data_IF_871861971931
#
_entry.id   IF_871861971931
#
_cell.length_a   1.000
_cell.length_b   1.000
_cell.length_c   1.000
_cell.angle_alpha   90.00
_cell.angle_beta   90.00
_cell.angle_gamma   90.00
#
_symmetry.space_group_name_H-M   'P 1'
#
loop_
_entity.id
_entity.type
_entity.pdbx_description
1 polymer ?
#
# COMPACT_ATOMS: atom_id res chain seq x y z
N UNK A 1 -17.07 -19.83 -4.12
CA UNK A 1 -16.09 -20.25 -3.32
C UNK A 1 -15.97 -18.71 -2.40
N UNK A 2 -15.67 -19.28 -1.12
CA UNK A 2 -15.71 -17.75 -0.34
C UNK A 2 -13.55 -18.13 0.14
N UNK A 3 -13.49 -17.13 -0.31
CA UNK A 3 -11.45 -16.77 0.22
C UNK A 3 -11.36 -16.94 1.41
N UNK A 4 -10.32 -17.48 2.17
CA UNK A 4 -10.03 -17.60 3.51
C UNK A 4 -9.84 -16.23 3.64
N UNK A 5 -9.52 -15.06 3.01
CA UNK A 5 -9.43 -13.48 3.48
C UNK A 5 -11.17 -12.45 3.51
N UNK A 6 -11.99 -13.31 3.50
CA UNK A 6 -13.14 -12.31 2.61
C UNK A 6 -13.69 -11.95 3.77
N UNK A 7 -13.68 -10.95 3.67
CA UNK A 7 -14.26 -9.56 4.37
C UNK A 7 -13.21 -9.84 6.09
N UNK A 8 -12.18 -9.87 6.10
CA UNK A 8 -11.32 -9.36 7.03
C UNK A 8 -11.45 -8.10 7.25
N UNK A 9 -10.96 -7.81 9.01
CA UNK A 9 -10.96 -6.26 9.46
C UNK A 9 -9.20 -6.57 8.50
N UNK A 10 -8.68 -6.73 9.06
CA UNK A 10 -7.23 -6.64 8.75
C UNK A 10 -5.85 -7.72 7.66
N UNK A 11 -5.91 -7.51 6.45
CA UNK A 11 -5.03 -8.72 6.04
C UNK A 11 -3.31 -7.72 5.84
N UNK A 12 -2.75 -8.56 6.31
CA UNK A 12 -1.11 -8.64 6.63
C UNK A 12 -0.86 -9.43 4.80
N UNK A 13 0.24 -8.54 3.89
CA UNK A 13 0.48 -8.94 3.07
C UNK A 13 1.88 -8.30 2.50
N UNK A 14 2.61 -9.45 2.02
CA UNK A 14 3.80 -9.00 1.87
C UNK A 14 3.91 -7.94 0.20
N UNK A 15 4.68 -7.35 0.13
CA UNK A 15 5.16 -6.15 -0.86
C UNK A 15 7.03 -6.15 -1.41
N UNK A 16 7.07 -7.25 -1.90
CA UNK A 16 8.50 -7.01 -1.66
C UNK A 16 9.37 -6.39 -2.60
N UNK A 17 8.63 -5.68 -3.81
CA UNK A 17 9.38 -4.89 -4.99
C UNK A 17 7.94 -3.30 -4.88
N UNK A 18 8.36 -2.38 -5.52
CA UNK A 18 7.50 -1.24 -5.77
C UNK A 18 6.75 -1.31 -6.98
N UNK A 19 5.26 -0.78 -6.89
CA UNK A 19 4.89 -0.73 -8.18
C UNK A 19 5.69 -0.09 -9.52
N UNK A 20 4.96 -1.53 -11.03
CA UNK A 20 5.58 -1.24 -11.79
C UNK A 20 5.19 -2.35 -12.53
N UNK A 21 5.78 -2.31 -13.98
CA UNK A 21 5.30 -3.53 -14.84
C UNK A 21 6.43 -4.05 -15.18
N UNK A 22 7.40 -3.47 -14.52
CA UNK A 22 8.89 -4.81 -14.41
C UNK A 22 8.60 -5.48 -13.42
N UNK A 23 8.41 -4.65 -12.62
CA UNK A 23 8.50 -4.99 -10.92
C UNK A 23 7.98 -6.00 -10.46
N UNK A 24 6.35 -6.65 -11.20
CA UNK A 24 5.26 -6.71 -11.25
C UNK A 24 5.29 -8.31 -11.92
N UNK A 25 6.63 -7.94 -12.81
CA UNK A 25 6.79 -9.34 -13.82
C UNK A 25 8.00 -10.06 -12.79
N UNK A 26 8.97 -9.85 -12.29
CA UNK A 26 10.18 -10.18 -11.14
C UNK A 26 9.37 -10.28 -10.39
N UNK A 27 8.56 -9.80 -9.36
CA UNK A 27 7.61 -10.33 -8.25
C UNK A 27 6.87 -11.60 -8.57
N UNK A 28 6.43 -11.67 -9.75
CA UNK A 28 5.75 -12.96 -10.02
C UNK A 28 6.99 -14.13 -10.54
N UNK A 29 7.77 -13.98 -11.06
CA UNK A 29 8.28 -14.66 -11.18
C UNK A 29 9.67 -15.63 -9.88
N UNK A 30 9.68 -14.53 -9.20
CA UNK A 30 10.18 -14.99 -8.02
C UNK A 30 9.37 -15.65 -6.89
N UNK A 31 8.04 -15.45 -6.88
CA UNK A 31 6.94 -16.17 -5.81
C UNK A 31 6.41 -14.72 -5.03
N UNK A 32 6.60 -13.92 -5.24
CA UNK A 32 6.30 -12.44 -4.45
C UNK A 32 5.77 -11.23 -5.28
N UNK A 33 5.09 -10.61 -4.54
CA UNK A 33 4.36 -9.36 -4.98
C UNK A 33 4.27 -7.94 -5.00
N UNK A 34 4.08 -6.96 -5.47
CA UNK A 34 4.16 -5.76 -5.50
C UNK A 34 2.90 -5.46 -4.75
N UNK A 35 3.05 -3.59 -4.41
CA UNK A 35 1.92 -3.52 -3.67
C UNK A 35 0.56 -3.42 -4.26
N UNK A 36 0.33 -2.75 -5.64
CA UNK A 36 -0.44 -2.94 -6.25
C UNK A 36 -1.45 -4.21 -6.39
N UNK A 37 -0.62 -5.55 -6.27
CA UNK A 37 -1.46 -6.95 -6.09
C UNK A 37 -2.04 -7.21 -5.22
N UNK A 38 -1.14 -6.59 -4.25
CA UNK A 38 -1.90 -6.51 -2.36
C UNK A 38 -3.22 -5.74 -2.43
N UNK A 39 -3.17 -4.98 -3.19
CA UNK A 39 -4.34 -3.69 -2.98
C UNK A 39 -5.39 -4.54 -3.65
N UNK A 40 -5.20 -5.15 -5.22
CA UNK A 40 -6.18 -5.76 -5.70
C UNK A 40 -6.40 -7.16 -4.91
N UNK A 41 -5.62 -7.76 -4.10
CA UNK A 41 -6.57 -9.10 -3.58
C UNK A 41 -7.27 -8.66 -2.10
N UNK A 42 -6.71 -7.25 -1.42
CA UNK A 42 -7.68 -6.78 -0.35
C UNK A 42 -8.94 -6.04 -0.83
N UNK A 43 -8.86 -5.45 -2.14
CA UNK A 43 -10.11 -5.13 -2.99
C UNK A 43 -11.10 -6.38 -3.08
N UNK A 44 -10.80 -7.79 -3.71
CA UNK A 44 -11.89 -9.06 -4.15
C UNK A 44 -11.72 -9.59 -3.13
N UNK A 45 -11.13 -9.90 -1.77
CA UNK A 45 -11.73 -10.24 -0.55
C UNK A 45 -12.95 -9.47 0.39
N UNK A 46 -12.65 -8.47 -0.45
CA UNK A 46 -13.61 -6.88 0.34
C UNK A 46 -12.87 -6.71 2.19
N UNK A 47 -12.09 -6.39 2.02
CA UNK A 47 -11.13 -6.59 3.22
C UNK A 47 -11.55 -4.51 3.87
N UNK A 48 -11.09 -4.81 5.15
CA UNK A 48 -11.78 -2.91 5.40
C UNK A 48 -10.33 -2.67 5.64
N UNK A 49 -8.77 -3.27 5.95
CA UNK A 49 -7.76 -2.80 6.19
C UNK A 49 -6.71 -4.03 5.03
N UNK A 50 -5.82 -3.33 4.88
CA UNK A 50 -4.19 -4.24 3.71
C UNK A 50 -3.22 -3.47 4.99
N UNK A 51 -2.51 -4.37 5.47
CA UNK A 51 -0.95 -3.77 6.22
C UNK A 51 -0.06 -4.11 5.09
N UNK A 52 0.60 -3.83 4.23
CA UNK A 52 2.08 -3.96 3.57
C UNK A 52 3.03 -4.47 4.52
N UNK A 53 3.65 -5.21 4.50
CA UNK A 53 5.61 -5.64 4.99
C UNK A 53 6.17 -6.38 4.01
N UNK A 54 7.68 -7.00 4.45
CA UNK A 54 8.42 -7.81 3.99
C UNK A 54 9.11 -6.95 2.40
N UNK A 55 9.61 -5.83 2.86
CA UNK A 55 9.68 -5.01 1.65
C UNK A 55 11.17 -5.41 1.80
N UNK A 56 11.82 -5.71 0.80
CA UNK A 56 13.11 -5.70 0.13
C UNK A 56 14.31 -4.73 0.44
N UNK A 57 15.18 -4.92 1.52
CA UNK A 57 16.37 -4.37 1.01
C UNK A 57 17.22 -4.04 0.30
N UNK A 58 17.34 -5.07 -0.78
CA UNK A 58 18.05 -4.87 -1.77
C UNK A 58 18.07 -4.24 -3.05
N UNK A 59 16.84 -3.11 -2.61
CA UNK A 59 16.31 -1.87 -3.95
C UNK A 59 16.33 -0.97 -3.42
N UNK A 60 16.82 -0.43 -1.75
CA UNK A 60 16.96 0.59 -0.76
C UNK A 60 18.57 1.50 -1.72
N UNK A 61 18.26 1.95 -2.87
CA UNK A 61 19.38 3.26 -3.30
C UNK A 61 20.89 2.58 -3.12
N UNK A 62 21.33 1.79 -2.38
CA UNK A 62 22.80 1.61 -2.27
C UNK A 62 23.29 0.65 -3.03
N UNK A 63 24.19 0.81 -4.25
CA UNK A 63 24.94 -0.15 -5.07
C UNK A 63 24.22 -0.22 -7.31
N UNK A 64 23.99 0.55 -7.33
CA UNK A 64 24.83 0.97 -8.83
C UNK A 64 23.98 2.24 -9.53
N UNK A 65 24.47 2.78 -10.06
CA UNK A 65 24.34 4.21 -10.74
C UNK A 65 23.12 3.85 -12.06
N UNK A 66 22.98 2.45 -12.44
CA UNK A 66 21.69 1.79 -13.09
C UNK A 66 20.80 1.40 -12.65
N UNK A 67 20.37 1.60 -11.03
CA UNK A 67 20.09 0.87 -10.34
C UNK A 67 18.95 1.60 -10.66
N UNK A 68 17.29 1.11 -11.02
CA UNK A 68 16.39 2.22 -10.37
C UNK A 68 15.28 1.95 -9.34
N UNK A 69 16.29 1.42 -7.92
CA UNK A 69 15.62 0.91 -6.98
C UNK A 69 15.27 1.60 -6.21
N UNK A 70 14.19 2.02 -6.60
CA UNK A 70 12.83 2.71 -5.79
C UNK A 70 12.53 1.95 -4.42
N UNK A 71 12.57 3.02 -3.39
CA UNK A 71 12.31 2.41 -1.83
C UNK A 71 10.69 2.17 -1.98
N UNK A 72 10.19 0.77 -1.87
CA UNK A 72 9.06 0.06 -1.38
C UNK A 72 8.18 1.26 -0.94
N UNK A 73 8.99 1.21 0.39
CA UNK A 73 8.66 2.07 2.03
C UNK A 73 8.36 3.34 1.50
N UNK A 74 8.63 4.06 0.25
CA UNK A 74 8.18 5.37 -0.29
C UNK A 74 6.70 5.46 -0.88
N UNK A 75 5.41 5.49 -0.47
CA UNK A 75 4.11 5.26 -1.31
C UNK A 75 4.11 6.13 -2.16
N UNK A 76 5.22 7.35 -2.72
CA UNK A 76 4.92 8.03 -4.09
C UNK A 76 5.43 7.58 -5.27
N UNK A 77 5.84 5.71 -4.99
CA UNK A 77 6.23 5.08 -5.85
C UNK A 77 5.15 3.80 -5.82
N UNK A 78 4.32 3.93 -5.60
CA UNK A 78 3.16 2.57 -5.33
C UNK A 78 2.07 3.08 -6.17
N UNK A 79 1.71 4.34 -6.96
CA UNK A 79 0.63 5.10 -7.35
C UNK A 79 -0.38 3.16 -7.80
N UNK A 80 -0.01 2.68 -8.43
CA UNK A 80 -0.88 1.35 -8.69
C UNK A 80 -1.92 1.27 -7.17
N UNK A 81 -1.14 0.92 -6.20
CA UNK A 81 -2.08 0.61 -4.75
C UNK A 81 -2.78 1.52 -4.53
N UNK A 82 -2.46 2.78 -4.62
CA UNK A 82 -3.35 4.14 -4.69
C UNK A 82 -4.44 4.30 -5.50
N UNK A 83 -4.34 3.72 -6.46
CA UNK A 83 -5.42 4.04 -7.69
C UNK A 83 -6.15 2.50 -7.31
N UNK A 84 -5.65 1.26 -6.74
CA UNK A 84 -7.01 0.39 -6.81
C UNK A 84 -7.75 0.92 -5.27
N UNK A 85 -7.00 1.57 -4.47
CA UNK A 85 -7.89 2.83 -3.40
C UNK A 85 -8.98 3.50 -4.08
N UNK A 86 -8.81 4.27 -4.88
CA UNK A 86 -9.80 5.37 -5.41
C UNK A 86 -10.28 4.59 -6.07
N UNK A 87 -10.34 3.32 -7.12
CA UNK A 87 -11.48 2.39 -7.72
C UNK A 87 -12.46 2.05 -6.70
N UNK A 88 -12.09 1.32 -5.45
CA UNK A 88 -12.83 1.07 -4.52
C UNK A 88 -13.68 2.07 -3.99
N UNK A 89 -13.11 3.56 -3.41
CA UNK A 89 -14.26 4.32 -3.34
C UNK A 89 -14.96 5.23 -4.50
N UNK A 90 -14.96 4.98 -5.97
CA UNK A 90 -15.39 5.51 -6.84
C UNK A 90 -16.48 4.05 -7.32
N UNK A 91 -16.25 2.46 -7.33
CA UNK A 91 -17.17 1.87 -8.52
C UNK A 91 -17.49 0.95 -7.12
N UNK A 92 -17.46 1.22 -5.67
CA UNK A 92 -17.96 0.31 -4.80
C UNK A 92 -18.34 0.84 -3.65
N UNK A 93 -18.05 2.12 -3.48
CA UNK A 93 -18.70 3.29 -2.40
C UNK A 93 -18.10 2.59 -1.36
N UNK A 94 -16.95 2.23 -0.67
CA UNK A 94 -16.33 2.05 0.05
C UNK A 94 -15.12 2.24 0.25
N UNK A 95 -14.33 2.29 1.45
CA UNK A 95 -12.69 2.48 1.58
C UNK A 95 -12.46 1.25 2.26
N UNK A 96 -11.35 1.16 1.56
CA UNK A 96 -10.11 0.31 2.06
C UNK A 96 -8.94 1.15 2.90
N UNK A 97 -8.55 0.92 4.12
CA UNK A 97 -7.22 1.64 4.48
C UNK A 97 -5.79 0.72 4.08
N UNK A 98 -5.32 1.55 3.60
CA UNK A 98 -3.55 0.79 2.89
C UNK A 98 -2.88 1.41 4.56
N UNK A 99 -1.85 0.23 4.77
CA UNK A 99 -0.85 0.45 5.98
C UNK A 99 0.49 -0.04 5.89
N UNK A 100 1.37 1.15 5.42
CA UNK A 100 2.84 0.88 5.17
C UNK A 100 3.27 0.20 6.72
N UNK A 101 3.56 -1.22 6.59
CA UNK A 101 4.38 -1.75 7.83
C UNK A 101 5.47 -1.32 8.21
N UNK A 102 6.10 -1.16 9.50
CA UNK A 102 7.54 -0.64 9.96
C UNK A 102 7.69 -1.65 11.08
N UNK A 103 9.01 -1.69 11.38
CA UNK A 103 9.68 -2.44 12.25
C UNK A 103 8.94 -1.86 13.51
N UNK A 104 8.96 -2.29 14.31
CA UNK A 104 8.25 -2.49 15.91
C UNK A 104 6.67 -1.69 15.56
N UNK A 105 5.69 -1.76 14.68
CA UNK A 105 4.91 -1.05 14.48
C UNK A 105 3.86 -1.59 15.41
N UNK A 106 2.85 -0.74 15.99
CA UNK A 106 2.05 -2.01 16.54
C UNK A 106 0.59 -1.32 15.81
N UNK A 107 -0.12 -2.20 15.60
CA UNK A 107 -1.63 -2.29 15.51
C UNK A 107 -2.38 -2.59 16.37
N UNK A 108 -3.77 -2.18 16.55
CA UNK A 108 -4.69 -2.03 17.57
C UNK A 108 -5.91 -2.53 16.74
N UNK A 109 -6.41 -3.85 16.71
CA UNK A 109 -7.72 -3.88 15.97
C UNK A 109 -8.93 -3.70 17.44
N UNK A 110 -10.05 -2.58 16.49
CA UNK A 110 -10.94 -2.46 17.43
C UNK A 110 -11.87 -3.21 17.29
N UNK A 111 -13.08 -3.78 17.88
CA UNK A 111 -14.16 -4.69 17.63
C UNK A 111 -15.34 -4.20 16.89
N UNK A 112 -15.20 -2.44 16.72
CA UNK A 112 -16.10 -1.72 16.21
C UNK A 112 -15.47 -1.71 14.70
N UNK A 113 -14.27 -2.03 14.27
CA UNK A 113 -13.57 -2.55 13.02
C UNK A 113 -12.75 -1.72 12.78
N UNK A 114 -12.68 -0.64 14.02
CA UNK A 114 -11.45 0.24 13.30
C UNK A 114 -10.26 -0.04 13.69
N UNK A 115 -9.07 -0.12 12.82
CA UNK A 115 -7.45 0.02 12.83
C UNK A 115 -7.11 0.96 13.46
N UNK A 116 -6.58 1.28 14.38
CA UNK A 116 -5.32 1.94 15.02
C UNK A 116 -3.99 1.98 14.74
N UNK A 117 -3.14 2.65 14.22
CA UNK A 117 -1.40 2.31 14.49
C UNK A 117 -1.07 3.25 15.64
N UNK A 118 -0.62 2.83 16.37
CA UNK A 118 0.72 3.26 17.43
C UNK A 118 2.01 3.16 16.78
N UNK A 119 2.77 4.55 16.43
CA UNK A 119 3.94 4.50 15.81
C UNK A 119 4.96 5.36 17.20
N UNK A 120 6.12 4.49 17.46
CA UNK A 120 6.98 5.84 18.74
C UNK A 120 8.00 6.57 17.74
N UNK A 121 8.15 6.12 16.80
CA UNK A 121 9.61 7.09 16.34
C UNK A 121 8.83 7.49 14.53
N UNK A 122 8.22 8.63 14.38
CA UNK A 122 8.18 9.31 13.28
C UNK A 122 7.68 9.00 11.58
N UNK A 123 8.15 7.97 11.18
CA UNK A 123 8.23 7.33 9.52
C UNK A 123 7.41 6.08 9.84
N UNK A 124 5.88 6.55 9.63
CA UNK A 124 4.93 5.53 9.65
C UNK A 124 3.56 6.13 9.51
N UNK A 125 3.51 6.64 8.58
CA UNK A 125 2.11 7.62 8.36
C UNK A 125 0.89 6.70 7.93
N UNK A 126 -0.40 6.87 8.63
CA UNK A 126 -1.17 6.15 8.20
C UNK A 126 -1.80 7.08 6.97
N UNK A 127 -1.26 6.52 6.09
CA UNK A 127 -1.45 6.92 4.31
C UNK A 127 -3.04 6.43 3.97
N UNK A 128 -4.29 7.16 4.80
CA UNK A 128 -5.57 6.85 4.71
C UNK A 128 -5.98 8.28 3.87
N UNK A 129 -5.14 9.50 4.59
CA UNK A 129 -5.71 10.71 4.10
C UNK A 129 -5.42 11.67 3.51
N UNK A 130 -4.12 11.37 2.74
CA UNK A 130 -3.71 12.25 2.30
C UNK A 130 -3.70 12.37 0.44
N UNK A 131 -4.30 11.71 -0.18
CA UNK A 131 -4.06 11.64 -1.73
C UNK A 131 -5.33 13.21 -2.06
N UNK A 132 -6.45 13.52 -1.17
CA UNK A 132 -7.22 14.65 -1.65
C UNK A 132 -6.83 15.68 -1.19
N UNK A 133 -5.58 15.92 -0.78
CA UNK A 133 -4.41 17.31 0.07
C UNK A 133 -3.39 17.45 -1.35
N UNK A 134 -3.63 16.21 -2.07
CA UNK A 134 -2.46 16.64 -3.18
C UNK A 134 -2.92 17.20 -4.72
N UNK A 135 -4.34 16.26 -4.81
CA UNK A 135 -5.17 16.67 -6.25
C UNK A 135 -5.31 18.01 -6.08
N UNK A 136 -5.86 18.86 -4.96
CA UNK A 136 -6.41 19.98 -4.65
C UNK A 136 -4.79 20.77 -4.93
N UNK A 137 -3.53 20.67 -4.57
CA UNK A 137 -2.54 21.40 -5.00
C UNK A 137 -2.48 21.22 -6.29
N UNK A 138 -2.34 20.07 -6.67
CA UNK A 138 -1.95 20.19 -8.41
C UNK A 138 -2.80 20.66 -9.47
N UNK A 139 -4.11 20.98 -9.18
CA UNK A 139 -4.98 21.39 -9.63
C UNK A 139 -5.13 23.07 -9.27
N UNK A 140 -4.64 23.56 -8.64
CA UNK A 140 -4.42 24.90 -8.04
C UNK A 140 -3.44 25.26 -9.14
N UNK A 141 -1.72 24.39 -9.10
CA UNK A 141 -0.78 24.87 -9.55
C UNK A 141 -1.03 24.89 -11.28
N UNK A 142 -2.13 24.21 -11.71
CA UNK A 142 -2.35 24.48 -13.42
C UNK A 142 -3.09 25.01 -13.70
N UNK A 143 -3.79 26.51 -12.81
CA UNK A 143 -4.26 27.61 -13.15
C UNK A 143 -3.94 28.87 -13.19
N UNK A 144 -2.53 28.82 -12.99
CA UNK A 144 -1.55 30.41 -13.03
C UNK A 144 -0.48 29.91 -14.66
#
# INVERSE_FOLDING_TARGET
>A
MATLASKSDLVVHEATLSDGAVNERVAKSRGHSVPRMAAEFGRKVEAKSIMLTHFSNRYTGDRDENDHSVSVADPKHNVGALRVLEQIEEEEGRKMKLIWGCDLMEIMLKRDRNVFVKHEDGIGAEYAEDIKVRRARSEATRKH
#
